data_IF_825744360735
#
_entry.id   IF_825744360735
#
_cell.length_a   1.000
_cell.length_b   1.000
_cell.length_c   1.000
_cell.angle_alpha   90.00
_cell.angle_beta   90.00
_cell.angle_gamma   90.00
#
_symmetry.space_group_name_H-M   'P 1'
#
loop_
_entity.id
_entity.type
_entity.pdbx_description
1 polymer ?
#
# COMPACT_ATOMS: atom_id res chain seq x y z
N UNK A 1 0.60 18.97 -9.14
CA UNK A 1 -0.22 18.26 -7.99
C UNK A 1 -1.71 18.18 -8.34
N UNK A 2 -1.45 16.72 -9.39
CA UNK A 2 -2.63 15.78 -9.36
C UNK A 2 -2.89 14.12 -8.46
N UNK A 3 -1.44 13.96 -8.21
CA UNK A 3 -1.89 13.22 -6.92
C UNK A 3 -2.14 13.72 -5.86
N UNK A 4 -1.99 14.52 -5.76
CA UNK A 4 -2.28 15.41 -3.93
C UNK A 4 -3.77 16.09 -4.03
N UNK A 5 -4.11 16.09 -5.00
CA UNK A 5 -5.68 16.53 -5.58
C UNK A 5 -6.65 14.90 -5.45
N UNK A 6 -5.90 13.87 -6.03
CA UNK A 6 -7.36 12.68 -5.73
C UNK A 6 -6.60 12.20 -4.59
N UNK A 7 -5.81 12.39 -3.91
CA UNK A 7 -5.65 11.33 -2.00
C UNK A 7 -6.66 12.79 -1.24
N UNK A 8 -6.71 13.89 -1.66
CA UNK A 8 -7.81 14.66 -0.77
C UNK A 8 -9.23 14.54 -1.08
N UNK A 9 -9.52 14.18 -2.57
CA UNK A 9 -10.70 13.84 -3.04
C UNK A 9 -11.25 12.47 -2.18
N UNK A 10 -10.20 11.82 -2.05
CA UNK A 10 -10.69 9.87 -1.90
C UNK A 10 -10.38 10.32 0.03
N UNK A 11 -10.47 11.25 0.22
CA UNK A 11 -10.01 11.36 1.89
C UNK A 11 -8.88 10.59 2.47
N UNK A 12 -8.10 9.94 1.39
CA UNK A 12 -6.57 9.32 1.46
C UNK A 12 -6.05 9.75 2.84
N UNK A 13 -6.41 9.71 4.12
CA UNK A 13 -5.62 10.28 5.55
C UNK A 13 -4.11 9.20 5.63
N UNK A 14 -4.22 8.35 5.09
CA UNK A 14 -3.28 6.96 5.19
C UNK A 14 -2.34 7.15 4.39
N UNK A 15 -0.94 7.30 4.92
CA UNK A 15 0.34 7.16 4.53
C UNK A 15 0.55 5.96 3.06
N UNK A 16 -0.52 6.49 2.20
CA UNK A 16 -0.28 5.29 0.87
C UNK A 16 1.03 5.71 0.17
N UNK A 17 1.80 6.29 0.73
CA UNK A 17 3.15 6.28 -0.28
C UNK A 17 4.52 5.28 0.35
N UNK A 18 4.95 4.69 -0.83
CA UNK A 18 5.53 3.72 -0.61
C UNK A 18 4.94 2.32 -1.16
N UNK A 19 5.50 1.42 -0.84
CA UNK A 19 4.76 -0.07 -0.98
C UNK A 19 3.86 -0.97 -0.10
N UNK A 20 2.86 -1.18 -0.33
CA UNK A 20 1.77 -1.25 0.23
C UNK A 20 2.16 -2.81 0.78
N UNK A 21 3.40 -3.90 0.53
CA UNK A 21 3.39 -4.99 1.11
C UNK A 21 4.43 -5.03 2.12
N UNK A 22 5.55 -3.94 2.24
CA UNK A 22 6.73 -3.65 2.63
C UNK A 22 7.08 -2.72 3.99
N UNK A 23 7.70 -3.10 5.23
CA UNK A 23 8.37 -3.81 5.16
C UNK A 23 7.41 -5.00 5.47
N UNK A 24 7.43 -6.51 5.48
CA UNK A 24 7.40 -7.76 5.98
C UNK A 24 6.57 -7.48 7.16
N UNK A 25 5.36 -7.37 8.12
CA UNK A 25 4.61 -7.25 8.97
C UNK A 25 3.95 -5.96 9.42
N UNK A 26 4.61 -5.13 8.21
CA UNK A 26 3.77 -3.42 8.59
C UNK A 26 3.10 -3.00 7.17
N UNK A 27 2.21 -3.87 6.37
CA UNK A 27 2.04 -3.89 5.12
C UNK A 27 0.17 -3.06 5.55
N UNK A 28 -0.14 -2.42 4.58
CA UNK A 28 -1.21 -1.74 5.15
C UNK A 28 -2.49 -2.61 5.24
N UNK A 29 -2.87 -2.02 6.22
CA UNK A 29 -4.15 -2.66 7.38
C UNK A 29 -5.26 -3.18 5.97
N UNK A 30 -6.11 -3.99 5.94
CA UNK A 30 -6.56 -4.19 4.74
C UNK A 30 -6.03 -5.14 3.13
N UNK A 31 -5.54 -5.05 3.16
CA UNK A 31 -4.51 -5.75 2.05
C UNK A 31 -3.78 -6.84 2.61
N UNK A 32 -4.26 -8.29 1.57
CA UNK A 32 -3.46 -9.54 1.82
C UNK A 32 -2.46 -9.78 0.79
N UNK A 33 -1.73 -9.76 1.52
CA UNK A 33 -0.01 -9.72 0.95
C UNK A 33 0.45 -10.91 0.51
N UNK A 34 0.71 -11.59 -0.73
CA UNK A 34 1.44 -13.09 -0.80
C UNK A 34 3.29 -12.81 -0.98
N UNK A 35 3.80 -13.35 0.02
CA UNK A 35 5.42 -12.82 0.40
C UNK A 35 6.03 -14.32 -0.37
N UNK A 36 5.37 -14.84 -1.29
CA UNK A 36 5.90 -16.37 -2.50
C UNK A 36 7.08 -15.72 -2.69
N UNK A 37 7.69 -14.33 -3.13
CA UNK A 37 8.98 -13.82 -3.46
C UNK A 37 9.12 -12.85 -2.04
N UNK A 38 10.40 -13.13 -1.20
CA UNK A 38 10.22 -12.14 -0.10
C UNK A 38 10.87 -10.66 -1.13
N UNK A 39 11.60 -10.68 -1.72
CA UNK A 39 11.82 -9.63 -2.67
C UNK A 39 11.43 -8.80 -3.90
N UNK A 40 9.81 -9.33 -3.64
CA UNK A 40 9.08 -8.61 -4.60
C UNK A 40 7.16 -9.52 -4.03
N UNK A 41 7.08 -8.99 -2.85
CA UNK A 41 5.46 -9.38 -2.51
C UNK A 41 4.82 -8.43 -3.02
N UNK A 42 3.22 -9.26 -3.41
CA UNK A 42 2.07 -8.95 -4.08
C UNK A 42 1.00 -8.81 -3.42
N UNK A 43 0.61 -7.55 -3.65
CA UNK A 43 -0.92 -7.68 -3.20
C UNK A 43 -1.93 -8.72 -3.51
N UNK A 44 -2.94 -9.84 -2.93
CA UNK A 44 -3.36 -10.67 -3.35
C UNK A 44 -5.33 -10.16 -2.96
N UNK A 45 -5.92 -10.27 -3.46
CA UNK A 45 -7.68 -10.12 -3.22
C UNK A 45 -7.89 -10.95 -2.32
#
# INVERSE_FOLDING_TARGET
>A
DALVAIKDSYHLQKNWVGDPCLPQGYFWDGLNCSFSNPAAPRVIS
#
